data_IF_271898335168
#
_entry.id   IF_271898335168
#
_cell.length_a   1.000
_cell.length_b   1.000
_cell.length_c   1.000
_cell.angle_alpha   90.00
_cell.angle_beta   90.00
_cell.angle_gamma   90.00
#
_symmetry.space_group_name_H-M   'P 1'
#
loop_
_entity.id
_entity.type
_entity.pdbx_description
1 polymer ?
#
# COMPACT_ATOMS: atom_id res chain seq x y z
N UNK A 1 45.76 -45.50 -0.56
CA UNK A 1 45.47 -43.74 -0.80
C UNK A 1 44.22 -43.50 -1.71
N UNK A 2 42.98 -43.26 -0.79
CA UNK A 2 41.88 -42.50 -2.22
C UNK A 2 40.73 -42.49 -0.85
N UNK A 3 40.52 -42.06 -0.49
CA UNK A 3 39.51 -41.54 0.87
C UNK A 3 39.67 -40.32 1.70
N UNK A 4 40.83 -39.39 1.58
CA UNK A 4 40.44 -38.07 2.43
C UNK A 4 39.92 -36.85 1.82
N UNK A 5 40.15 -37.39 0.56
CA UNK A 5 39.67 -36.11 -0.67
C UNK A 5 38.62 -35.21 -0.76
N UNK A 6 37.76 -36.33 -0.27
CA UNK A 6 35.96 -35.96 -0.43
C UNK A 6 34.98 -35.12 0.97
N UNK A 7 35.71 -35.61 2.03
CA UNK A 7 35.20 -34.05 3.08
C UNK A 7 36.08 -33.24 3.43
N UNK A 8 36.76 -32.90 2.26
CA UNK A 8 37.78 -31.40 2.94
C UNK A 8 37.34 -29.85 1.23
N UNK A 9 36.16 -30.86 0.33
CA UNK A 9 35.71 -29.89 -0.50
C UNK A 9 34.24 -30.02 0.15
N UNK A 10 33.83 -30.81 0.63
CA UNK A 10 32.06 -30.44 1.54
C UNK A 10 32.34 -29.56 2.50
N UNK A 11 33.64 -29.26 3.33
CA UNK A 11 33.96 -28.60 4.12
C UNK A 11 33.93 -27.17 4.28
N UNK A 12 34.97 -26.67 2.92
CA UNK A 12 34.73 -25.77 1.94
C UNK A 12 33.58 -25.20 1.45
N UNK A 13 32.86 -26.19 1.01
CA UNK A 13 31.86 -24.96 0.13
C UNK A 13 30.68 -24.80 1.84
N UNK A 14 30.53 -25.74 2.41
CA UNK A 14 29.58 -25.27 3.46
C UNK A 14 30.45 -23.92 4.39
N UNK A 15 31.39 -23.73 4.07
CA UNK A 15 31.84 -21.88 4.81
C UNK A 15 31.86 -21.40 4.07
N UNK A 16 31.74 -21.29 2.73
CA UNK A 16 31.68 -20.50 2.03
C UNK A 16 30.02 -19.98 1.88
N UNK A 17 29.06 -21.34 1.79
CA UNK A 17 27.75 -20.24 1.70
C UNK A 17 27.12 -19.50 3.36
N UNK A 18 28.04 -19.36 4.38
CA UNK A 18 27.96 -19.33 5.78
C UNK A 18 28.42 -18.28 5.33
N UNK A 19 29.52 -17.86 5.33
CA UNK A 19 30.10 -16.36 4.69
C UNK A 19 28.97 -14.96 3.56
N UNK A 20 28.34 -15.77 2.77
CA UNK A 20 27.32 -15.29 2.15
C UNK A 20 26.31 -14.51 3.27
N UNK A 21 26.01 -15.77 3.85
CA UNK A 21 24.51 -15.54 4.30
C UNK A 21 24.52 -14.36 5.92
N UNK A 22 25.73 -14.06 5.98
CA UNK A 22 26.11 -13.02 6.78
C UNK A 22 26.20 -11.59 6.60
N UNK A 23 27.22 -11.76 5.93
CA UNK A 23 27.52 -10.01 4.54
C UNK A 23 26.11 -9.78 4.22
N UNK A 24 25.41 -10.16 3.66
CA UNK A 24 23.99 -9.93 3.11
C UNK A 24 23.32 -8.91 4.62
N UNK A 25 22.93 -9.34 5.25
CA UNK A 25 22.10 -8.95 6.68
C UNK A 25 23.03 -7.71 7.36
N UNK A 26 24.67 -7.89 7.40
CA UNK A 26 24.84 -6.89 7.87
C UNK A 26 25.16 -5.68 6.90
N UNK A 27 24.86 -5.65 5.27
CA UNK A 27 24.57 -4.40 4.78
C UNK A 27 23.54 -4.22 4.35
N UNK A 28 22.78 -4.64 4.52
CA UNK A 28 20.92 -4.21 4.32
C UNK A 28 21.04 -3.97 6.16
N UNK A 29 21.53 -3.81 6.94
CA UNK A 29 21.27 -3.41 8.36
C UNK A 29 22.21 -1.97 8.21
N UNK A 30 23.26 -1.53 7.33
CA UNK A 30 23.59 -0.43 7.31
C UNK A 30 23.34 0.11 6.16
N UNK A 31 22.43 -0.13 4.92
CA UNK A 31 21.60 0.55 4.20
C UNK A 31 20.50 1.45 4.47
N UNK A 32 20.00 0.27 5.67
CA UNK A 32 18.67 1.11 6.26
C UNK A 32 19.17 2.19 7.09
N UNK A 33 19.97 1.67 8.06
CA UNK A 33 20.55 2.71 9.09
C UNK A 33 20.94 4.59 8.89
N UNK A 34 21.66 4.02 7.36
CA UNK A 34 22.09 5.29 6.59
C UNK A 34 21.10 6.26 6.33
N UNK A 35 19.79 5.51 5.76
CA UNK A 35 18.80 6.48 5.07
C UNK A 35 17.72 7.04 5.94
N UNK A 36 18.13 5.85 7.24
CA UNK A 36 17.13 6.97 8.63
C UNK A 36 18.04 8.08 9.19
N UNK A 37 19.25 7.92 9.05
CA UNK A 37 20.36 8.90 9.46
C UNK A 37 19.82 10.48 9.08
N UNK A 38 19.99 9.89 7.52
CA UNK A 38 19.53 11.49 6.23
C UNK A 38 18.13 12.00 6.95
N UNK A 39 17.53 11.24 7.48
CA UNK A 39 16.35 11.93 7.91
C UNK A 39 16.39 12.27 9.34
N UNK A 40 16.83 12.03 10.03
CA UNK A 40 17.17 12.29 11.28
C UNK A 40 17.88 13.66 11.52
N UNK A 41 18.98 13.79 10.48
CA UNK A 41 19.44 15.15 10.09
C UNK A 41 18.50 16.18 9.90
N UNK A 42 17.46 15.86 9.44
CA UNK A 42 16.87 16.71 8.89
C UNK A 42 15.60 16.95 9.61
N UNK A 43 15.33 16.22 10.56
CA UNK A 43 14.03 16.64 11.71
C UNK A 43 14.43 15.73 12.58
N UNK A 44 14.19 16.26 14.26
CA UNK A 44 14.22 16.31 15.40
C UNK A 44 13.05 14.85 15.72
N UNK A 45 12.03 14.79 14.78
CA UNK A 45 10.83 13.88 15.38
C UNK A 45 11.11 12.50 15.29
N UNK A 46 10.79 11.83 16.35
CA UNK A 46 10.70 10.51 16.45
C UNK A 46 10.61 9.48 15.51
N UNK A 47 11.30 8.77 15.17
CA UNK A 47 11.01 7.72 13.71
C UNK A 47 10.05 6.49 14.25
N UNK A 48 8.56 6.64 13.44
CA UNK A 48 7.38 5.81 14.08
C UNK A 48 8.01 4.54 13.00
N UNK A 49 7.89 4.62 11.98
CA UNK A 49 7.75 3.71 10.92
C UNK A 49 9.04 4.00 9.57
N UNK A 50 8.96 2.59 9.32
CA UNK A 50 10.32 2.83 8.17
C UNK A 50 10.05 1.09 6.95
N UNK A 51 9.67 1.97 5.99
CA UNK A 51 9.02 1.21 4.47
C UNK A 51 10.32 0.97 4.12
N UNK A 52 11.49 0.02 3.94
CA UNK A 52 12.61 -0.18 3.57
C UNK A 52 12.56 -1.38 2.65
N UNK A 53 12.64 -0.45 1.08
CA UNK A 53 12.92 -1.56 0.23
C UNK A 53 13.43 -1.21 -0.97
N UNK A 54 13.87 -2.10 -2.23
CA UNK A 54 13.94 -1.07 -3.77
C UNK A 54 13.01 -1.14 -4.52
N UNK A 55 12.34 0.08 -4.71
CA UNK A 55 10.99 0.16 -4.76
C UNK A 55 10.66 0.34 -6.53
N UNK A 56 12.03 0.51 -7.26
CA UNK A 56 11.48 0.16 -8.29
C UNK A 56 12.87 -0.53 -9.47
N UNK A 57 13.02 -1.66 -8.36
CA UNK A 57 13.55 -2.15 -8.85
C UNK A 57 15.08 -2.47 -9.75
N UNK A 58 15.94 -1.21 -9.16
CA UNK A 58 17.19 -0.93 -10.01
C UNK A 58 18.52 -1.60 -8.69
N UNK A 59 18.14 -2.34 -7.84
CA UNK A 59 19.47 -2.95 -6.91
C UNK A 59 20.06 -1.75 -6.20
N UNK A 60 18.88 -0.73 -6.24
CA UNK A 60 19.25 0.13 -4.92
C UNK A 60 17.95 0.01 -3.94
N UNK A 61 18.00 0.10 -2.54
CA UNK A 61 17.06 0.37 -1.92
C UNK A 61 16.65 1.86 -1.38
N UNK A 62 15.22 2.40 -1.21
CA UNK A 62 15.00 3.63 -0.42
C UNK A 62 13.97 3.67 0.41
N UNK A 63 14.26 4.56 1.48
CA UNK A 63 13.48 4.14 2.32
C UNK A 63 11.84 5.43 2.12
N UNK A 64 10.30 4.91 2.79
CA UNK A 64 9.91 6.14 3.25
C UNK A 64 9.74 5.83 4.71
N UNK A 65 9.84 7.14 5.26
CA UNK A 65 9.85 6.90 6.81
C UNK A 65 9.16 7.69 7.20
N UNK A 66 8.02 7.51 8.51
CA UNK A 66 7.32 8.17 8.93
C UNK A 66 7.62 8.36 10.62
N UNK A 67 7.53 9.87 10.63
CA UNK A 67 7.96 10.57 11.84
C UNK A 67 6.81 11.12 12.59
N UNK A 68 7.43 11.46 13.60
CA UNK A 68 6.35 12.35 14.26
C UNK A 68 6.42 12.33 16.10
N UNK A 69 6.07 13.27 16.58
CA UNK A 69 6.09 13.40 17.93
C UNK A 69 4.75 12.71 18.82
N UNK A 70 3.51 12.79 18.33
CA UNK A 70 2.35 12.35 18.63
C UNK A 70 1.66 10.85 17.06
N UNK A 71 0.84 10.35 18.00
CA UNK A 71 -0.16 9.60 16.89
C UNK A 71 -0.31 10.83 15.51
N UNK A 72 -1.08 12.03 16.07
CA UNK A 72 -2.14 12.77 15.22
C UNK A 72 -1.05 14.04 14.47
N UNK A 73 0.32 14.11 15.04
CA UNK A 73 1.22 14.70 14.02
C UNK A 73 2.28 14.09 13.56
N UNK A 74 1.87 13.90 12.04
CA UNK A 74 3.20 12.79 11.85
C UNK A 74 3.17 13.28 10.36
N UNK A 75 5.09 13.06 9.85
CA UNK A 75 4.94 13.48 8.77
C UNK A 75 5.62 12.32 7.68
N UNK A 76 5.83 12.61 6.49
CA UNK A 76 6.14 11.18 5.94
C UNK A 76 7.37 11.59 4.90
N UNK A 77 8.47 11.42 5.32
CA UNK A 77 9.83 11.55 4.30
C UNK A 77 9.55 10.36 3.45
N UNK A 78 10.67 10.74 2.40
CA UNK A 78 11.17 9.89 1.16
C UNK A 78 12.98 9.96 1.77
N UNK A 79 13.57 8.72 1.61
CA UNK A 79 15.43 9.12 1.60
C UNK A 79 15.93 8.05 0.85
N UNK A 80 16.53 8.33 -0.30
CA UNK A 80 17.03 7.64 -1.11
C UNK A 80 18.75 7.63 -1.48
N UNK A 81 19.27 7.76 -2.64
CA UNK A 81 20.76 7.82 -2.44
C UNK A 81 20.99 9.18 -2.84
N UNK A 82 19.75 9.85 -4.02
CA UNK A 82 19.83 11.25 -4.41
C UNK A 82 18.87 12.28 -4.03
N UNK A 83 17.59 11.91 -2.90
CA UNK A 83 17.25 12.67 -2.36
C UNK A 83 16.94 12.67 -1.28
N UNK A 84 16.61 13.20 -0.38
CA UNK A 84 16.02 13.36 0.99
C UNK A 84 15.21 14.52 0.98
N UNK A 85 13.85 13.73 1.18
CA UNK A 85 12.55 14.92 1.36
C UNK A 85 11.13 14.47 2.12
N UNK A 86 10.68 15.96 2.73
CA UNK A 86 9.55 15.93 3.32
C UNK A 86 8.23 15.39 2.30
N UNK A 87 7.42 14.83 2.47
CA UNK A 87 6.52 14.72 1.53
C UNK A 87 4.73 15.38 1.81
N UNK A 88 4.54 15.42 2.92
CA UNK A 88 3.66 15.38 3.42
C UNK A 88 4.13 17.54 3.72
N UNK A 89 2.77 17.95 3.79
CA UNK A 89 2.40 19.66 3.38
C UNK A 89 1.96 20.00 4.73
N UNK A 90 1.52 19.32 6.01
CA UNK A 90 1.00 19.55 7.29
C UNK A 90 1.64 18.42 8.17
N UNK A 91 1.56 18.95 9.38
CA UNK A 91 1.32 17.43 10.18
C UNK A 91 -0.01 17.16 10.51
N UNK A 92 0.20 16.08 9.71
CA UNK A 92 -1.73 15.45 9.82
C UNK A 92 -1.54 14.32 10.43
N UNK A 93 -2.47 13.32 11.19
CA UNK A 93 -2.71 11.69 11.37
C UNK A 93 -1.65 10.86 10.10
N UNK A 94 -0.90 10.18 10.42
CA UNK A 94 -0.30 9.53 9.38
C UNK A 94 -0.93 7.61 9.39
N UNK A 95 -0.98 6.98 9.34
CA UNK A 95 -0.77 5.59 9.53
C UNK A 95 -0.89 4.84 8.44
N UNK A 96 -0.63 3.57 8.78
CA UNK A 96 -0.41 2.23 7.40
C UNK A 96 -1.60 0.93 8.19
N UNK A 97 -2.21 1.02 7.48
CA UNK A 97 -3.27 -0.17 7.87
C UNK A 97 -3.13 -1.32 7.11
N UNK A 98 -4.47 -2.45 7.09
CA UNK A 98 -3.94 -3.79 6.11
C UNK A 98 -4.21 -3.43 4.71
N UNK A 99 -3.04 -3.18 3.72
CA UNK A 99 -2.97 -3.17 2.66
C UNK A 99 -2.24 -2.27 2.01
N UNK A 100 -1.66 -1.14 3.39
CA UNK A 100 -1.09 -0.21 2.80
C UNK A 100 0.60 -0.88 3.36
N UNK A 101 1.47 0.39 3.24
CA UNK A 101 2.95 0.54 3.38
C UNK A 101 3.57 -0.24 2.14
N UNK A 102 3.80 -1.36 1.73
CA UNK A 102 4.58 -1.85 0.70
C UNK A 102 3.76 -2.60 -0.36
N UNK A 103 3.50 -1.88 -1.25
CA UNK A 103 2.58 -2.49 -2.26
C UNK A 103 3.05 -3.00 -3.40
N UNK A 104 3.66 -4.25 -3.63
CA UNK A 104 4.13 -5.08 -4.83
C UNK A 104 3.42 -5.45 -5.84
N UNK A 105 3.28 -4.03 -7.07
CA UNK A 105 2.00 -3.93 -8.22
C UNK A 105 2.85 -4.76 -9.29
N UNK A 106 4.12 -4.93 -9.61
CA UNK A 106 4.84 -5.82 -10.57
C UNK A 106 5.84 -5.78 -10.36
N UNK A 107 7.01 -7.27 -11.29
CA UNK A 107 8.41 -7.31 -11.03
C UNK A 107 8.85 -6.14 -11.13
N UNK A 108 9.05 -4.72 -11.71
CA UNK A 108 9.66 -3.87 -11.97
C UNK A 108 9.01 -2.91 -10.77
N UNK A 109 8.05 -2.96 -10.05
CA UNK A 109 7.27 -1.82 -9.26
C UNK A 109 6.76 -1.83 -8.02
N UNK A 110 6.95 -1.33 -7.32
CA UNK A 110 6.28 -1.40 -5.61
C UNK A 110 5.84 0.33 -5.36
N UNK A 111 4.62 0.04 -5.09
CA UNK A 111 4.56 1.68 -4.44
C UNK A 111 4.75 1.52 -2.78
N UNK A 112 4.53 2.78 -2.23
CA UNK A 112 4.36 2.91 -0.94
C UNK A 112 2.79 4.00 -0.75
N UNK A 113 2.26 3.41 0.30
CA UNK A 113 1.06 3.22 0.89
C UNK A 113 0.49 3.92 2.60
N UNK A 114 0.05 4.99 2.31
CA UNK A 114 -0.38 5.12 3.40
C UNK A 114 -1.68 5.77 3.93
N UNK A 115 -2.39 6.17 4.52
CA UNK A 115 -3.74 7.02 4.88
C UNK A 115 -3.22 8.36 5.62
N UNK A 116 -4.52 9.43 5.64
CA UNK A 116 -3.87 10.82 6.11
C UNK A 116 -5.19 11.21 6.69
N UNK A 117 -5.61 11.81 8.03
CA UNK A 117 -6.59 12.96 8.22
C UNK A 117 -6.27 13.94 9.13
N UNK A 118 -6.76 15.20 8.72
CA UNK A 118 -6.59 15.96 9.32
C UNK A 118 -7.67 15.98 10.63
N UNK A 119 -8.33 15.21 11.18
CA UNK A 119 -9.12 15.08 12.13
C UNK A 119 -10.78 15.03 10.95
N UNK A 120 -11.78 14.92 12.25
CA UNK A 120 -12.95 14.78 11.90
C UNK A 120 -13.46 13.36 10.72
N UNK A 121 -14.96 13.61 9.83
CA UNK A 121 -14.75 12.53 9.07
C UNK A 121 -13.94 12.53 8.07
N UNK A 122 -13.10 13.64 7.70
CA UNK A 122 -12.40 13.30 6.35
C UNK A 122 -10.81 12.31 6.38
N UNK A 123 -10.37 12.07 5.50
CA UNK A 123 -9.75 11.21 5.10
C UNK A 123 -8.91 11.27 3.77
N UNK A 124 -7.55 11.00 3.11
CA UNK A 124 -7.38 10.66 2.40
C UNK A 124 -6.07 10.17 2.18
N UNK A 125 -5.32 9.28 0.98
CA UNK A 125 -4.44 8.61 1.20
C UNK A 125 -3.34 9.02 0.70
N UNK A 126 -2.48 8.59 0.53
CA UNK A 126 -1.14 9.07 0.55
C UNK A 126 -0.71 7.71 -0.23
N UNK A 127 -0.34 8.05 -2.16
CA UNK A 127 0.77 6.72 -2.86
C UNK A 127 1.84 7.31 -3.18
N UNK A 128 2.99 7.04 -3.40
CA UNK A 128 4.39 7.06 -4.11
C UNK A 128 4.95 5.70 -4.85
N UNK A 129 5.41 6.24 -5.82
CA UNK A 129 6.01 5.55 -6.27
C UNK A 129 7.33 5.92 -6.84
N UNK A 130 8.73 5.25 -6.63
CA UNK A 130 10.37 5.79 -7.23
C UNK A 130 10.24 5.79 -8.27
N UNK A 131 10.53 6.54 -9.34
CA UNK A 131 11.52 6.58 -10.24
C UNK A 131 13.12 7.38 -10.51
N UNK A 132 14.50 6.56 -10.88
CA UNK A 132 15.33 7.18 -11.39
C UNK A 132 15.68 8.25 -9.61
N UNK A 133 15.49 7.37 -8.64
CA UNK A 133 15.94 7.71 -6.88
C UNK A 133 15.51 8.61 -6.38
N UNK A 134 13.82 8.98 -7.16
CA UNK A 134 13.37 9.84 -6.19
C UNK A 134 11.56 9.46 -6.05
N UNK A 135 11.08 9.96 -5.30
CA UNK A 135 9.93 9.61 -5.21
C UNK A 135 9.04 10.73 -5.67
N UNK A 136 7.84 10.20 -6.12
CA UNK A 136 6.68 10.51 -7.25
C UNK A 136 5.28 10.08 -6.98
N UNK A 137 5.12 11.19 -6.33
CA UNK A 137 3.19 11.55 -5.39
C UNK A 137 2.23 11.06 -6.83
N UNK A 138 1.66 10.05 -6.54
CA UNK A 138 0.55 9.84 -6.87
C UNK A 138 -1.13 11.11 -7.14
N UNK A 139 -1.32 11.37 -7.58
CA UNK A 139 -2.32 12.75 -7.13
C UNK A 139 -4.20 11.59 -7.36
N UNK A 140 -5.12 12.25 -6.93
CA UNK A 140 -6.00 11.82 -6.25
C UNK A 140 -6.27 10.48 -6.36
N UNK A 141 -5.77 9.99 -5.17
CA UNK A 141 -5.79 8.81 -4.83
C UNK A 141 -7.24 8.69 -3.64
N UNK A 142 -7.60 9.49 -3.42
CA UNK A 142 -9.23 9.57 -2.71
C UNK A 142 -8.91 8.92 -1.43
N UNK A 143 -9.75 8.38 -0.67
CA UNK A 143 -9.95 7.94 0.41
C UNK A 143 -9.99 6.35 0.78
N UNK A 144 -9.29 5.65 1.63
CA UNK A 144 -9.14 4.65 2.33
C UNK A 144 -8.36 3.33 1.08
N UNK A 145 -7.52 4.15 0.23
CA UNK A 145 -7.08 3.56 -1.18
C UNK A 145 -5.98 1.94 -0.32
N UNK A 146 -6.50 0.95 -1.00
CA UNK A 146 -5.84 -0.65 -0.26
C UNK A 146 -5.65 -0.87 -1.44
N UNK A 147 -3.88 -1.71 -1.20
CA UNK A 147 -3.58 -2.45 -2.27
C UNK A 147 -4.43 -4.35 -1.93
N UNK A 148 -5.04 -4.52 -2.81
CA UNK A 148 -5.53 -6.36 -2.56
C UNK A 148 -4.85 -7.21 -3.53
N UNK A 149 -4.00 -6.95 -4.48
CA UNK A 149 -3.16 -7.92 -5.27
C UNK A 149 -2.14 -7.83 -6.30
N UNK A 150 -1.22 -6.98 -6.48
CA UNK A 150 -0.56 -7.22 -7.56
C UNK A 150 -1.13 -5.21 -8.39
N UNK A 151 -2.00 -5.23 -9.32
CA UNK A 151 -2.34 -4.04 -10.20
C UNK A 151 -3.51 -3.96 -9.20
N UNK A 152 -4.06 -4.43 -8.73
CA UNK A 152 -5.56 -4.28 -8.60
C UNK A 152 -5.65 -3.92 -7.01
N UNK A 153 -6.58 -2.59 -6.68
CA UNK A 153 -6.97 -1.93 -5.87
C UNK A 153 -8.35 -1.28 -5.45
N UNK A 154 -8.63 -1.13 -4.39
CA UNK A 154 -9.90 0.04 -4.04
C UNK A 154 -9.22 0.61 -3.03
N UNK A 155 -10.88 1.41 -3.57
CA UNK A 155 -11.12 2.87 -2.47
C UNK A 155 -11.91 2.95 -1.80
N UNK A 156 -11.92 3.23 -0.80
CA UNK A 156 -13.75 3.53 0.09
C UNK A 156 -14.05 5.00 0.11
N UNK A 157 -14.48 5.92 -0.47
CA UNK A 157 -14.43 7.32 -0.33
C UNK A 157 -15.68 6.76 0.55
N UNK A 158 -16.07 8.03 1.48
CA UNK A 158 -17.28 8.30 2.61
C UNK A 158 -18.34 8.69 1.57
N UNK A 159 -19.50 8.49 2.00
CA UNK A 159 -20.66 9.45 1.20
C UNK A 159 -21.63 9.42 2.49
N UNK A 160 -21.97 10.90 2.60
CA UNK A 160 -23.06 11.23 4.03
C UNK A 160 -24.60 10.90 2.98
N UNK A 161 -24.94 9.70 3.84
CA UNK A 161 -26.35 9.05 3.37
C UNK A 161 -27.32 10.42 4.32
N UNK A 162 -27.88 11.25 4.10
CA UNK A 162 -28.42 12.70 4.24
C UNK A 162 -29.62 12.31 5.03
N UNK A 163 -29.38 11.43 6.41
CA UNK A 163 -30.06 11.44 7.41
C UNK A 163 -29.66 12.12 8.37
N UNK A 164 -31.02 13.04 8.81
CA UNK A 164 -30.50 13.95 9.77
C UNK A 164 -30.81 13.86 11.11
N UNK A 165 -30.46 13.62 12.19
CA UNK A 165 -30.85 13.58 13.92
C UNK A 165 -31.38 14.79 14.16
N UNK A 166 -32.65 14.37 15.68
CA UNK A 166 -33.06 15.18 16.21
C UNK A 166 -32.62 16.43 16.06
N UNK A 167 -31.15 16.67 16.22
CA UNK A 167 -30.36 18.27 16.09
C UNK A 167 -30.33 18.83 15.18
N UNK A 168 -30.73 18.22 13.91
CA UNK A 168 -30.39 18.49 12.29
C UNK A 168 -28.86 18.03 12.17
N UNK A 169 -27.97 17.69 12.80
CA UNK A 169 -26.71 17.10 12.28
C UNK A 169 -26.97 15.73 11.52
N UNK A 170 -26.16 16.05 10.41
CA UNK A 170 -26.19 14.98 9.58
C UNK A 170 -25.51 13.46 9.82
N UNK A 171 -26.28 12.32 10.56
CA UNK A 171 -26.26 11.18 11.01
C UNK A 171 -26.00 10.57 9.31
N UNK A 172 -25.46 9.44 9.56
CA UNK A 172 -25.32 8.36 8.38
C UNK A 172 -23.79 8.57 7.97
N UNK A 173 -23.20 7.62 7.56
CA UNK A 173 -21.85 7.48 7.14
C UNK A 173 -21.69 6.37 6.34
N UNK A 174 -21.85 6.00 4.78
CA UNK A 174 -22.05 5.11 3.66
C UNK A 174 -20.41 4.74 3.23
N UNK A 175 -19.33 4.18 3.42
CA UNK A 175 -18.65 3.89 2.46
C UNK A 175 -18.69 3.09 1.47
N UNK A 176 -18.60 3.64 0.09
CA UNK A 176 -18.33 2.92 -1.10
C UNK A 176 -17.21 2.31 -1.69
N UNK A 177 -17.31 0.86 -1.38
CA UNK A 177 -15.91 0.25 -2.58
C UNK A 177 -15.94 0.18 -4.24
N UNK A 178 -14.73 1.44 -5.15
CA UNK A 178 -14.51 1.27 -5.87
C UNK A 178 -12.92 0.53 -6.15
N UNK A 179 -13.41 0.15 -7.00
CA UNK A 179 -12.18 -1.00 -7.78
C UNK A 179 -11.22 -0.27 -8.50
N UNK A 180 -10.09 -0.31 -8.70
CA UNK A 180 -8.74 0.34 -9.49
C UNK A 180 -7.69 -0.64 -9.72
N UNK A 181 -7.26 -0.35 -10.72
CA UNK A 181 -6.11 -0.76 -11.31
C UNK A 181 -5.15 0.13 -11.41
N UNK A 182 -3.58 0.00 -11.06
CA UNK A 182 -2.86 0.73 -11.40
C UNK A 182 -1.94 0.23 -12.75
N UNK A 183 -2.03 1.37 -13.86
CA UNK A 183 -1.69 1.03 -15.10
C UNK A 183 -0.30 1.08 -14.97
N UNK A 184 0.89 1.63 -14.39
CA UNK A 184 2.31 2.04 -14.10
C UNK A 184 2.34 3.35 -13.67
N UNK A 185 1.89 4.33 -13.88
CA UNK A 185 1.82 5.71 -13.60
C UNK A 185 0.40 6.32 -12.88
N UNK A 186 -0.95 6.04 -12.49
CA UNK A 186 -1.91 6.20 -12.23
C UNK A 186 -2.84 5.24 -12.02
N UNK A 187 -3.87 5.25 -10.70
CA UNK A 187 -4.82 4.67 -11.00
C UNK A 187 -6.21 4.74 -12.01
N UNK A 188 -6.47 3.48 -12.23
CA UNK A 188 -7.76 3.32 -13.74
C UNK A 188 -8.85 2.64 -12.69
N UNK A 189 -10.16 3.28 -12.93
CA UNK A 189 -10.77 2.40 -12.12
C UNK A 189 -11.61 1.14 -13.32
N UNK A 190 -11.81 0.27 -12.12
CA UNK A 190 -12.39 -1.06 -13.33
C UNK A 190 -14.00 -0.33 -13.57
N UNK A 191 -13.93 0.11 -14.54
CA UNK A 191 -15.88 0.53 -15.51
C UNK A 191 -16.96 -0.54 -14.90
N UNK A 192 -17.36 -0.48 -14.63
CA UNK A 192 -18.42 -1.54 -14.79
C UNK A 192 -19.14 -1.81 -16.02
N UNK A 193 -18.98 -2.99 -16.43
CA UNK A 193 -19.77 -3.49 -17.84
C UNK A 193 -20.79 -3.37 -17.15
N UNK A 194 -22.47 -3.22 -17.70
CA UNK A 194 -23.81 -3.84 -17.61
C UNK A 194 -24.02 -5.45 -17.78
N UNK A 195 -24.28 -5.78 -17.12
CA UNK A 195 -24.66 -7.54 -17.18
C UNK A 195 -25.57 -7.95 -16.64
N UNK A 196 -26.83 -8.68 -17.72
CA UNK A 196 -27.84 -9.32 -17.28
C UNK A 196 -27.64 -10.59 -16.19
N UNK A 197 -29.08 -10.91 -15.72
CA UNK A 197 -29.60 -11.44 -14.38
C UNK A 197 -29.22 -12.95 -15.02
N UNK A 198 -29.29 -13.41 -16.18
CA UNK A 198 -28.48 -14.43 -16.67
C UNK A 198 -27.55 -15.04 -16.84
N UNK A 199 -26.37 -13.86 -17.44
CA UNK A 199 -25.11 -13.51 -16.91
C UNK A 199 -24.42 -13.72 -15.58
N UNK A 200 -25.18 -13.34 -14.18
CA UNK A 200 -24.64 -13.01 -13.41
C UNK A 200 -24.56 -14.72 -12.93
N UNK A 201 -25.83 -15.45 -13.10
CA UNK A 201 -26.39 -17.06 -13.39
C UNK A 201 -25.06 -17.81 -13.38
N UNK A 202 -24.57 -17.49 -14.33
CA UNK A 202 -23.14 -18.50 -14.80
C UNK A 202 -21.88 -18.32 -14.11
N UNK A 203 -21.46 -17.18 -12.59
CA UNK A 203 -20.73 -17.30 -12.04
C UNK A 203 -21.09 -17.91 -10.71
N UNK A 204 -20.02 -18.70 -10.43
CA UNK A 204 -19.89 -19.08 -8.93
C UNK A 204 -20.49 -18.09 -7.56
N UNK A 205 -21.16 -19.12 -6.77
CA UNK A 205 -21.86 -18.37 -5.63
C UNK A 205 -23.01 -17.30 -6.39
N UNK A 206 -23.26 -17.17 -7.30
CA UNK A 206 -24.29 -16.47 -7.82
C UNK A 206 -25.90 -16.09 -7.27
N UNK A 207 -26.22 -17.72 -7.45
CA UNK A 207 -27.20 -18.52 -6.87
C UNK A 207 -27.52 -18.36 -5.33
N UNK A 208 -26.32 -18.59 -4.48
CA UNK A 208 -26.64 -18.00 -3.01
C UNK A 208 -26.64 -16.39 -2.65
N UNK A 209 -26.18 -15.63 -3.44
CA UNK A 209 -26.93 -13.94 -3.34
C UNK A 209 -27.59 -13.90 -4.03
N UNK A 210 -28.51 -14.32 -4.41
CA UNK A 210 -29.92 -14.12 -5.09
C UNK A 210 -31.01 -14.58 -4.45
N UNK A 211 -30.53 -15.73 -3.38
CA UNK A 211 -31.85 -16.08 -2.79
C UNK A 211 -31.58 -15.41 -1.35
N UNK A 212 -30.43 -14.93 -1.05
CA UNK A 212 -30.45 -13.64 0.12
C UNK A 212 -31.29 -12.64 -0.40
N UNK A 213 -30.87 -11.78 -1.51
CA UNK A 213 -31.52 -10.43 -2.02
C UNK A 213 -33.13 -11.16 -2.03
N UNK A 214 -33.34 -11.96 -2.44
CA UNK A 214 -34.96 -12.95 -2.39
C UNK A 214 -36.02 -12.78 -1.07
N UNK A 215 -35.02 -13.27 -0.52
CA UNK A 215 -35.41 -13.63 1.33
C UNK A 215 -36.03 -12.07 1.87
N UNK A 216 -35.09 -11.05 1.69
CA UNK A 216 -35.12 -10.17 2.24
C UNK A 216 -35.82 -9.06 1.20
N UNK A 217 -36.87 -9.51 0.56
CA UNK A 217 -38.03 -8.39 -0.27
C UNK A 217 -37.05 -7.82 -1.00
N UNK A 218 -35.64 -8.13 -1.53
CA UNK A 218 -35.81 -6.90 -2.43
C UNK A 218 -35.27 -6.83 -3.54
N UNK A 219 -35.85 -5.78 -4.52
CA UNK A 219 -35.62 -5.99 -5.74
C UNK A 219 -34.34 -6.33 -6.57
N UNK A 220 -33.85 -6.87 -7.46
CA UNK A 220 -32.96 -6.68 -8.25
C UNK A 220 -33.18 -5.30 -9.49
N UNK A 221 -32.20 -4.25 -9.07
CA UNK A 221 -32.12 -3.73 -10.14
C UNK A 221 -31.17 -3.70 -11.36
N UNK A 222 -29.85 -2.55 -11.66
CA UNK A 222 -29.06 -2.46 -12.71
C UNK A 222 -27.90 -3.55 -11.72
N UNK A 223 -26.98 -4.50 -12.83
CA UNK A 223 -26.28 -5.41 -12.74
C UNK A 223 -24.72 -4.99 -12.95
N UNK A 224 -23.81 -4.86 -12.46
CA UNK A 224 -22.39 -4.33 -13.16
C UNK A 224 -21.42 -5.14 -12.63
N UNK A 225 -21.03 -5.75 -13.84
CA UNK A 225 -19.52 -6.67 -13.80
C UNK A 225 -18.44 -5.95 -13.72
N UNK A 226 -17.54 -6.48 -12.96
CA UNK A 226 -16.51 -5.28 -13.28
C UNK A 226 -14.74 -6.44 -13.14
N UNK A 227 -14.18 -6.49 -14.08
CA UNK A 227 -12.84 -7.58 -14.42
C UNK A 227 -12.12 -7.00 -13.29
N UNK A 228 -12.10 -7.82 -12.43
CA UNK A 228 -11.03 -7.03 -11.06
C UNK A 228 -10.14 -8.41 -11.39
#
# INVERSE_FOLDING_TARGET
MKRANRYVIIVMAVLCCLVTVGKGKECEASGKTLLINKVKEKTSEKIRDVFYTDYDYDGLKEAFIITGESDEEKTIWFSGEKEVKKLTDLSVSVWTGKGNGICKVSKNQKLFLAEGSAGGSYSWSYCFYVKNGRAVSVKKTSEGLTHIKGKNFAIYPGAFDLMVDSTGMSVGHTWKAYYLKWNGKKFVEYTGKRITLTQLKKYDGASSILKKINKMGYKIGEIYYRKN
#
